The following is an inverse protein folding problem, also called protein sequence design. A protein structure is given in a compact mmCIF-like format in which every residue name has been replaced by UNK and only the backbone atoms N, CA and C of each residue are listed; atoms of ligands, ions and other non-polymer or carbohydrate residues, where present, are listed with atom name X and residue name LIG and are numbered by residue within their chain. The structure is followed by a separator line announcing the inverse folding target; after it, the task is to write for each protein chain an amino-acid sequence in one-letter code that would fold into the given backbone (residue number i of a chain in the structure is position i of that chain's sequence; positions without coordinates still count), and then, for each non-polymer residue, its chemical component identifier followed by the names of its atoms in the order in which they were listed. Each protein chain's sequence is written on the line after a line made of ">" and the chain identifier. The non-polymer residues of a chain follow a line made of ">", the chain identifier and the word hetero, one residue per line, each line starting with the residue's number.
data_IF_011939277878
#
_entry.id   IF_011939277878
#
_cell.length_a   1.000
_cell.length_b   1.000
_cell.length_c   1.000
_cell.angle_alpha   90.00
_cell.angle_beta   90.00
_cell.angle_gamma   90.00
#
_symmetry.space_group_name_H-M   'P 1'
#
loop_
_entity.id
_entity.type
_entity.pdbx_description
1 polymer ?
#
# COMPACT_ATOMS: atom_id res chain seq x y z
N UNK A 1 -15.55 -21.81 6.06
CA UNK A 1 -15.76 -21.37 7.47
C UNK A 1 -14.81 -19.71 7.25
N UNK A 2 -15.37 -18.46 7.89
CA UNK A 2 -14.87 -17.56 7.45
C UNK A 2 -13.33 -17.62 8.77
N UNK A 3 -12.07 -17.32 8.30
CA UNK A 3 -10.70 -17.10 8.67
C UNK A 3 -10.58 -15.51 9.17
N UNK A 4 -10.35 -15.25 10.15
CA UNK A 4 -9.67 -13.72 10.12
C UNK A 4 -8.16 -14.01 10.27
N UNK A 5 -7.67 -13.78 9.17
CA UNK A 5 -5.65 -13.58 8.91
C UNK A 5 -5.51 -12.35 9.58
N UNK A 6 -4.28 -12.81 10.67
CA UNK A 6 -3.54 -11.25 10.95
C UNK A 6 -2.50 -11.78 10.02
N UNK A 7 -2.06 -9.88 9.58
CA UNK A 7 -1.26 -9.64 9.29
C UNK A 7 0.43 -10.28 9.99
N UNK A 8 0.12 -9.41 11.21
CA UNK A 8 1.13 -9.83 12.47
C UNK A 8 1.86 -10.92 12.77
N UNK A 9 0.60 -12.29 12.31
CA UNK A 9 1.42 -13.45 12.49
C UNK A 9 2.44 -13.98 11.51
N UNK A 10 2.53 -12.87 10.41
CA UNK A 10 3.73 -13.02 9.37
C UNK A 10 5.01 -11.69 9.47
N UNK A 11 4.38 -10.71 10.15
CA UNK A 11 5.47 -9.55 9.83
C UNK A 11 6.42 -9.34 10.99
N UNK A 12 7.62 -9.10 10.33
CA UNK A 12 9.04 -8.91 11.42
C UNK A 12 8.30 -7.25 11.64
N UNK A 13 9.11 -6.54 12.57
CA UNK A 13 9.18 -5.71 13.65
C UNK A 13 9.64 -4.50 12.47
N UNK A 14 10.73 -4.66 12.04
CA UNK A 14 11.40 -3.90 10.90
C UNK A 14 10.42 -3.29 9.05
N UNK A 15 9.58 -3.98 8.89
CA UNK A 15 9.01 -4.26 7.57
C UNK A 15 7.86 -5.08 7.66
N UNK A 16 6.46 -4.56 6.93
CA UNK A 16 5.44 -5.38 7.25
C UNK A 16 5.08 -6.59 5.55
N UNK A 17 6.24 -6.14 4.67
CA UNK A 17 5.36 -6.22 3.23
C UNK A 17 5.47 -7.94 3.72
N UNK A 18 7.12 -8.59 3.72
CA UNK A 18 6.63 -9.93 3.69
C UNK A 18 5.76 -11.02 4.08
N UNK A 19 5.14 -10.02 6.41
CA UNK A 19 4.12 -11.14 6.56
C UNK A 19 2.60 -10.90 5.49
N UNK A 20 2.79 -9.46 4.78
CA UNK A 20 1.48 -9.63 4.47
C UNK A 20 1.39 -10.18 3.26
N UNK A 21 2.31 -10.04 2.54
CA UNK A 21 2.47 -11.43 1.02
C UNK A 21 1.87 -12.38 1.68
N UNK A 22 2.59 -13.11 2.79
CA UNK A 22 2.22 -14.48 2.75
C UNK A 22 0.80 -14.42 4.00
N UNK A 23 0.04 -13.66 4.41
CA UNK A 23 -0.78 -13.25 4.38
C UNK A 23 -2.69 -13.56 3.54
N UNK A 24 -1.87 -12.51 2.47
CA UNK A 24 -2.38 -12.52 0.86
C UNK A 24 -2.65 -14.05 0.44
N UNK A 25 -1.42 -14.66 0.27
CA UNK A 25 -1.44 -16.07 0.08
C UNK A 25 -1.78 -16.74 0.49
N UNK A 26 -2.16 -16.83 1.79
CA UNK A 26 -3.21 -17.61 2.78
C UNK A 26 -4.71 -17.27 2.50
N UNK A 27 -4.84 -16.04 2.05
CA UNK A 27 -6.53 -15.86 1.87
C UNK A 27 -7.18 -16.71 1.12
N UNK A 28 -8.57 -17.73 1.77
CA UNK A 28 -9.49 -17.76 0.59
C UNK A 28 -10.68 -16.93 0.29
N UNK A 29 -11.44 -17.36 -0.57
CA UNK A 29 -12.97 -16.59 -0.77
C UNK A 29 -13.67 -17.08 0.54
N UNK A 30 -14.63 -15.78 1.41
CA UNK A 30 -14.76 -15.76 2.10
C UNK A 30 -14.19 -14.77 3.72
N UNK A 31 -12.27 -14.86 3.25
CA UNK A 31 -11.83 -14.85 4.63
C UNK A 31 -11.61 -13.12 4.32
N UNK A 32 -10.83 -12.98 5.88
CA UNK A 32 -10.63 -11.75 5.86
C UNK A 32 -9.38 -11.51 6.47
N UNK A 33 -8.59 -10.55 6.07
CA UNK A 33 -7.26 -10.24 6.47
C UNK A 33 -7.49 -8.88 7.37
N UNK A 34 -6.85 -9.01 8.46
CA UNK A 34 -7.21 -8.32 9.50
C UNK A 34 -5.62 -7.59 10.15
N UNK A 35 -5.34 -6.42 10.02
CA UNK A 35 -4.13 -5.79 10.34
C UNK A 35 -4.79 -5.23 11.93
N UNK A 36 -4.33 -5.78 12.92
CA UNK A 36 -4.08 -5.04 14.54
C UNK A 36 -4.20 -3.46 14.24
N UNK A 37 -4.70 -2.79 15.17
CA UNK A 37 -4.23 -1.44 15.08
C UNK A 37 -2.95 -0.92 15.65
N UNK A 38 -2.15 -0.59 14.23
CA UNK A 38 -0.65 -0.16 14.59
C UNK A 38 -0.59 0.71 13.17
N UNK A 39 0.83 1.60 13.10
CA UNK A 39 1.69 1.04 12.21
C UNK A 39 2.35 0.44 11.38
N UNK A 40 2.19 -0.12 10.56
CA UNK A 40 2.52 -1.28 9.23
C UNK A 40 3.35 -0.49 8.53
N UNK A 41 5.03 -0.33 8.14
CA UNK A 41 5.60 -0.09 7.37
C UNK A 41 5.99 -1.00 6.18
N UNK A 42 6.06 -0.03 5.15
CA UNK A 42 6.00 -1.02 4.12
C UNK A 42 7.91 -0.03 3.21
N UNK A 43 8.71 -0.99 2.92
CA UNK A 43 9.88 -0.62 2.13
C UNK A 43 9.95 -1.25 0.68
N UNK A 44 10.74 -0.34 -0.14
CA UNK A 44 10.67 -0.88 -1.36
C UNK A 44 11.83 -1.96 -1.84
N UNK A 45 12.58 -2.16 -0.64
CA UNK A 45 13.84 -3.72 -1.42
C UNK A 45 13.00 -4.85 -0.69
N UNK A 46 11.58 -5.05 0.06
CA UNK A 46 10.84 -6.04 0.65
C UNK A 46 9.46 -6.06 -0.54
N UNK A 47 9.46 -5.15 -1.02
CA UNK A 47 8.06 -5.21 -1.39
C UNK A 47 7.98 -5.61 -2.74
N UNK A 48 6.47 -6.36 -3.42
CA UNK A 48 6.33 -7.06 -4.62
C UNK A 48 6.88 -6.23 -5.86
N UNK A 49 7.74 -6.68 -6.56
CA UNK A 49 8.04 -6.01 -8.17
C UNK A 49 7.71 -6.69 -9.26
N UNK A 50 6.63 -5.48 -9.99
CA UNK A 50 6.05 -6.01 -11.47
C UNK A 50 6.65 -5.47 -12.35
N UNK A 51 6.68 -5.71 -13.63
CA UNK A 51 6.76 -4.59 -15.15
C UNK A 51 5.13 -4.98 -15.28
N UNK A 52 4.66 -3.37 -15.38
CA UNK A 52 3.19 -3.32 -15.34
C UNK A 52 2.87 -1.98 -16.19
N UNK A 53 1.98 -2.16 -16.91
CA UNK A 53 1.75 -0.75 -17.57
C UNK A 53 -0.10 -0.46 -17.04
N UNK A 54 -0.28 0.83 -16.43
CA UNK A 54 -1.18 1.65 -15.89
C UNK A 54 -1.59 2.59 -16.46
N UNK A 55 -3.10 2.60 -16.70
CA UNK A 55 -2.82 4.11 -18.17
C UNK A 55 -3.09 5.09 -17.61
N UNK A 56 -2.92 5.82 -17.71
CA UNK A 56 -3.14 7.35 -17.34
C UNK A 56 -1.73 7.71 -16.48
N UNK A 57 -0.86 6.47 -16.22
CA UNK A 57 0.46 7.33 -15.56
C UNK A 57 1.56 6.96 -16.48
N UNK A 58 2.87 7.26 -16.45
CA UNK A 58 4.26 7.17 -17.11
C UNK A 58 4.78 5.50 -16.96
N UNK A 59 3.82 4.47 -17.05
CA UNK A 59 4.28 3.12 -17.44
C UNK A 59 5.02 2.79 -18.28
N UNK A 60 4.66 3.71 -19.61
CA UNK A 60 5.78 3.17 -20.64
C UNK A 60 7.19 3.54 -20.27
N UNK A 61 7.55 4.58 -19.88
CA UNK A 61 9.06 5.34 -19.55
C UNK A 61 9.35 4.62 -18.43
N UNK A 62 8.27 4.26 -16.86
CA UNK A 62 8.78 3.61 -15.86
C UNK A 62 7.87 2.41 -15.18
N UNK A 63 8.15 0.80 -16.16
CA UNK A 63 7.05 0.31 -16.43
C UNK A 63 7.07 -0.59 -14.61
N UNK A 64 8.41 -0.52 -13.84
CA UNK A 64 9.05 -0.84 -13.02
C UNK A 64 8.22 -0.53 -11.39
N UNK A 65 7.25 -0.92 -11.16
CA UNK A 65 6.07 -0.61 -10.01
C UNK A 65 6.50 -2.02 -8.89
N UNK A 66 6.71 -1.47 -7.88
CA UNK A 66 6.70 -2.31 -6.68
C UNK A 66 5.43 -1.73 -5.44
N UNK A 67 4.94 -2.87 -4.71
CA UNK A 67 3.22 -3.16 -4.34
C UNK A 67 3.41 -3.29 -2.90
N UNK A 68 2.86 -2.44 -1.77
CA UNK A 68 3.36 -2.63 -0.45
C UNK A 68 2.15 -3.53 -0.13
N UNK A 69 1.26 -3.67 -1.37
CA UNK A 69 -0.14 -4.74 -0.81
C UNK A 69 -0.48 -5.02 -2.48
N UNK A 70 -0.10 -6.05 -2.64
CA UNK A 70 -0.97 -6.89 -4.10
C UNK A 70 -1.53 -7.90 -3.71
N UNK A 71 -2.69 -7.65 -4.11
CA UNK A 71 -3.82 -9.18 -4.52
C UNK A 71 -4.11 -9.38 -5.72
N UNK A 72 -3.53 -10.56 -6.28
CA UNK A 72 -4.20 -11.35 -7.12
C UNK A 72 -4.87 -12.48 -7.20
N UNK A 73 -5.45 -12.66 -8.54
CA UNK A 73 -6.68 -13.66 -8.30
C UNK A 73 -7.51 -13.89 -6.89
N UNK A 74 -7.97 -13.01 -6.68
CA UNK A 74 -9.11 -13.44 -5.02
C UNK A 74 -10.37 -13.27 -4.87
N UNK A 75 -11.19 -13.80 -4.45
CA UNK A 75 -12.47 -13.31 -4.40
C UNK A 75 -13.09 -13.54 -3.11
N UNK A 76 -14.31 -12.47 -2.61
CA UNK A 76 -14.77 -11.97 -2.13
C UNK A 76 -14.39 -11.94 -0.46
N UNK A 77 -13.70 -11.57 -0.47
CA UNK A 77 -12.40 -11.33 0.70
C UNK A 77 -12.68 -9.59 1.38
N UNK A 78 -12.40 -9.44 2.95
CA UNK A 78 -12.33 -8.11 3.39
C UNK A 78 -10.99 -8.13 3.51
N UNK A 79 -10.67 -6.64 3.56
CA UNK A 79 -9.15 -5.71 3.83
C UNK A 79 -9.77 -5.07 5.08
N UNK A 80 -9.53 -5.49 6.77
CA UNK A 80 -9.82 -4.70 7.85
C UNK A 80 -8.81 -4.66 8.28
N UNK A 81 -8.73 -2.96 8.01
CA UNK A 81 -7.32 -1.97 9.12
C UNK A 81 -7.88 -1.93 10.69
N UNK A 82 -8.73 -2.81 10.90
CA UNK A 82 -9.16 -1.99 12.49
C UNK A 82 -8.19 -0.57 13.24
N UNK A 83 -8.89 0.41 11.57
CA UNK A 83 -7.86 1.80 12.38
C UNK A 83 -6.58 2.23 11.78
N UNK A 84 -5.79 1.06 11.06
CA UNK A 84 -4.34 1.06 10.82
C UNK A 84 -3.73 2.36 10.07
N UNK A 85 -2.18 2.64 10.25
CA UNK A 85 -2.25 3.31 9.24
C UNK A 85 -1.42 2.37 8.35
N UNK A 86 -0.82 2.01 7.35
CA UNK A 86 -0.21 1.71 6.48
C UNK A 86 0.73 2.88 5.88
N UNK A 87 2.07 3.10 6.25
CA UNK A 87 2.82 3.89 6.22
C UNK A 87 4.17 3.08 4.90
N UNK A 88 4.14 3.75 3.84
CA UNK A 88 4.68 3.94 2.63
C UNK A 88 6.16 4.23 2.15
N UNK A 89 7.29 3.72 2.54
CA UNK A 89 8.80 4.27 2.56
C UNK A 89 9.30 4.21 0.53
N UNK A 90 9.11 5.13 -0.01
CA UNK A 90 9.72 5.65 -0.94
C UNK A 90 8.69 5.31 -1.95
N UNK A 91 9.03 5.37 -3.49
CA UNK A 91 8.28 5.70 -4.81
C UNK A 91 7.56 4.34 -5.42
N UNK A 92 6.64 4.24 -4.53
CA UNK A 92 5.84 2.51 -4.80
C UNK A 92 4.15 2.78 -4.60
N UNK A 93 3.44 1.99 -5.06
CA UNK A 93 2.12 1.70 -4.83
C UNK A 93 1.48 1.30 -3.58
N UNK A 94 1.20 1.79 -3.05
CA UNK A 94 0.28 1.52 -1.69
C UNK A 94 -0.34 -0.14 -1.97
N UNK A 95 -1.38 -0.16 -2.78
CA UNK A 95 -2.48 -1.37 -3.37
C UNK A 95 -2.40 -1.34 -4.86
N UNK A 96 -2.32 -2.41 -5.27
CA UNK A 96 -2.74 -3.27 -6.58
C UNK A 96 -3.61 -4.49 -6.29
N UNK A 97 -5.02 -4.45 -7.31
CA UNK A 97 -5.58 -5.53 -7.37
C UNK A 97 -5.68 -6.24 -9.03
N UNK A 98 -5.80 -7.24 -8.87
CA UNK A 98 -5.14 -8.32 -10.51
C UNK A 98 -6.53 -9.37 -10.49
N UNK A 99 -7.29 -9.14 -11.03
CA UNK A 99 -8.20 -10.17 -11.40
C UNK A 99 -8.82 -11.17 -10.09
N UNK A 100 -9.53 -9.50 -9.81
CA UNK A 100 -10.32 -9.72 -8.38
C UNK A 100 -11.83 -9.48 -8.20
N UNK A 101 -12.60 -9.96 -7.63
CA UNK A 101 -14.03 -9.46 -7.55
C UNK A 101 -14.24 -9.69 -6.11
N UNK A 102 -15.34 -8.56 -5.99
CA UNK A 102 -15.77 -8.37 -4.72
C UNK A 102 -14.89 -8.39 -3.28
N UNK A 103 -13.67 -7.09 -3.61
CA UNK A 103 -12.95 -6.94 -2.40
C UNK A 103 -13.13 -5.92 -1.46
N UNK A 104 -13.46 -6.05 -0.41
CA UNK A 104 -13.82 -4.87 0.50
C UNK A 104 -12.62 -4.43 1.64
N UNK A 105 -12.30 -2.92 1.27
CA UNK A 105 -11.36 -2.34 2.30
C UNK A 105 -11.91 -1.27 3.28
N UNK A 106 -11.85 -1.50 3.97
CA UNK A 106 -12.17 -0.62 5.11
C UNK A 106 -11.03 -0.27 6.13
N UNK A 107 -11.49 0.64 7.40
CA UNK A 107 -10.93 1.29 8.70
C UNK A 107 -8.97 0.89 8.62
N UNK A 108 -8.64 1.58 7.18
CA UNK A 108 -7.20 2.06 7.31
C UNK A 108 -6.83 3.73 6.65
N UNK A 109 -5.94 4.04 6.94
CA UNK A 109 -5.15 5.21 6.72
C UNK A 109 -3.88 4.82 5.55
N UNK A 110 -3.98 4.90 4.62
CA UNK A 110 -2.54 5.10 3.57
C UNK A 110 -1.77 6.37 3.75
N UNK A 111 -0.69 6.27 3.99
CA UNK A 111 0.51 7.29 4.65
C UNK A 111 1.74 7.26 3.24
N UNK A 112 2.24 7.90 2.57
CA UNK A 112 3.25 8.29 2.41
C UNK A 112 4.28 8.89 3.10
N UNK A 113 5.32 8.33 3.25
CA UNK A 113 6.57 8.90 4.86
C UNK A 113 7.24 10.04 4.12
N UNK A 114 7.76 9.92 2.55
CA UNK A 114 7.59 11.28 2.02
C UNK A 114 6.65 11.80 1.00
N UNK A 115 6.24 12.84 1.35
CA UNK A 115 5.45 13.31 -0.21
C UNK A 115 6.35 13.61 -1.53
N UNK A 116 5.20 13.51 -2.52
CA UNK A 116 6.27 13.40 -3.61
C UNK A 116 6.30 15.03 -4.14
N UNK A 117 5.35 15.93 -3.63
CA UNK A 117 4.70 17.49 -3.99
C UNK A 117 5.60 17.80 -2.64
N UNK A 118 6.05 18.95 -2.74
CA UNK A 118 6.65 20.14 -1.52
C UNK A 118 5.35 21.22 -1.41
N UNK A 119 5.35 21.12 -0.24
CA UNK A 119 4.51 22.52 -0.21
C UNK A 119 5.78 23.61 1.02
N UNK A 120 5.03 24.86 0.27
CA UNK A 120 5.88 25.77 1.15
C UNK A 120 5.06 27.15 1.57
N UNK A 121 5.44 27.76 2.40
CA UNK A 121 4.98 28.90 2.76
C UNK A 121 5.80 29.81 2.36
N UNK A 122 4.61 30.70 1.20
CA UNK A 122 5.82 32.06 0.96
C UNK A 122 5.83 33.50 1.97
N UNK A 123 6.78 33.71 2.31
CA UNK A 123 7.35 34.81 3.17
C UNK A 123 7.22 36.27 2.64
N UNK A 124 7.58 35.95 0.87
CA UNK A 124 7.88 37.51 0.23
C UNK A 124 7.51 37.67 -1.15
N UNK A 125 7.16 38.06 -1.92
CA UNK A 125 6.81 38.57 -3.37
C UNK A 125 7.52 39.84 -3.81
N UNK A 126 8.31 39.23 -4.86
CA UNK A 126 8.40 40.64 -5.76
C UNK A 126 7.78 40.35 -7.50
N UNK A 127 8.04 41.38 -8.26
CA UNK A 127 7.64 40.83 -9.65
C UNK A 127 7.90 39.49 -10.30
N UNK A 128 8.69 39.00 -9.99
CA UNK A 128 9.01 37.63 -11.03
C UNK A 128 9.92 36.78 -9.83
N UNK A 129 9.27 37.00 -8.44
CA UNK A 129 10.26 36.12 -7.43
C UNK A 129 9.43 35.85 -6.15
N UNK A 130 9.62 34.98 -5.53
CA UNK A 130 8.89 34.41 -4.41
C UNK A 130 9.93 33.85 -3.77
N UNK A 131 9.30 34.38 -2.28
CA UNK A 131 10.71 33.96 -1.39
C UNK A 131 9.67 32.61 -0.38
N UNK A 132 10.77 32.23 -0.25
CA UNK A 132 9.77 30.42 0.56
C UNK A 132 10.78 30.03 1.95
#
# INVERSE_FOLDING_TARGET
>A
MTLNIKATDFCDVSNSAGGVIKAINELQSGDTLIFPKNEYHFYKDRCIHKVCHMTNTDSFKAPDKYFAVLIENKENITVDGCGSTLVIHGDMCAFSLRGCKNVRFVNFTVRYASPTNFEMEVTERSLNKIYI
#
